data_IF_903891874866
#
_entry.id   IF_903891874866
#
_cell.length_a   1.000
_cell.length_b   1.000
_cell.length_c   1.000
_cell.angle_alpha   90.00
_cell.angle_beta   90.00
_cell.angle_gamma   90.00
#
_symmetry.space_group_name_H-M   'P 1'
#
loop_
_entity.id
_entity.type
_entity.pdbx_description
1 polymer ?
#
# COMPACT_ATOMS: atom_id res chain seq x y z
N UNK A 1 -21.26 -15.86 -17.74
CA UNK A 1 -20.80 -14.74 -18.39
C UNK A 1 -20.63 -13.70 -17.78
N UNK A 2 -21.69 -12.89 -17.10
CA UNK A 2 -22.00 -11.78 -15.79
C UNK A 2 -20.64 -11.95 -14.99
N UNK A 3 -20.73 -13.16 -14.14
CA UNK A 3 -19.29 -13.41 -12.98
C UNK A 3 -18.61 -13.71 -13.41
N UNK A 4 -18.09 -14.04 -14.70
CA UNK A 4 -16.39 -13.78 -15.23
C UNK A 4 -16.09 -12.45 -15.30
N UNK A 5 -17.03 -11.70 -15.76
CA UNK A 5 -16.71 -10.24 -16.06
C UNK A 5 -16.54 -9.62 -14.84
N UNK A 6 -17.46 -9.77 -14.14
CA UNK A 6 -17.43 -9.08 -12.06
C UNK A 6 -16.27 -9.77 -11.44
N UNK A 7 -15.84 -10.97 -11.80
CA UNK A 7 -14.64 -11.04 -11.39
C UNK A 7 -13.48 -10.61 -12.34
N UNK A 8 -13.29 -10.29 -13.81
CA UNK A 8 -11.98 -9.89 -14.16
C UNK A 8 -12.19 -8.18 -13.62
N UNK A 9 -13.15 -7.99 -13.70
CA UNK A 9 -13.24 -6.42 -12.93
C UNK A 9 -13.10 -6.31 -11.49
N UNK A 10 -12.84 -7.07 -10.87
CA UNK A 10 -12.53 -7.13 -9.23
C UNK A 10 -11.19 -7.27 -9.04
N UNK A 11 -10.32 -8.01 -10.11
CA UNK A 11 -9.03 -8.34 -9.39
C UNK A 11 -8.03 -7.01 -10.63
N UNK A 12 -8.62 -5.91 -11.78
CA UNK A 12 -8.37 -5.00 -12.40
C UNK A 12 -8.57 -4.26 -11.19
N UNK A 13 -9.49 -4.23 -10.58
CA UNK A 13 -9.43 -2.84 -9.52
C UNK A 13 -8.73 -3.29 -8.57
N UNK A 14 -9.05 -4.63 -8.01
CA UNK A 14 -7.75 -4.77 -7.04
C UNK A 14 -6.36 -4.85 -7.22
N UNK A 15 -5.80 -4.85 -8.55
CA UNK A 15 -4.01 -4.49 -8.91
C UNK A 15 -3.81 -2.92 -8.18
N UNK A 16 -2.67 -2.99 -7.67
CA UNK A 16 -2.18 -2.03 -6.79
C UNK A 16 -0.65 -1.70 -7.51
N UNK A 17 -0.62 -0.33 -7.92
CA UNK A 17 0.50 0.21 -8.71
C UNK A 17 0.99 0.48 -7.59
N UNK A 18 2.72 0.27 -7.94
CA UNK A 18 3.57 0.30 -6.42
C UNK A 18 5.07 0.14 -6.94
N UNK A 19 6.00 1.24 -6.17
CA UNK A 19 7.62 0.94 -6.50
C UNK A 19 7.91 0.05 -6.70
N UNK A 20 8.90 -0.65 -7.08
CA UNK A 20 10.02 -1.84 -7.00
C UNK A 20 10.54 -1.47 -5.56
N UNK A 21 10.88 -0.21 -4.81
CA UNK A 21 11.34 -0.37 -3.55
C UNK A 21 10.39 -1.00 -2.25
N UNK A 22 9.50 -0.43 -2.71
CA UNK A 22 8.09 -0.85 -1.75
C UNK A 22 7.93 -2.66 -2.18
N UNK A 23 7.79 -2.93 -3.49
CA UNK A 23 7.35 -4.43 -3.80
C UNK A 23 8.75 -5.43 -2.85
N UNK A 24 9.74 -4.87 -2.99
CA UNK A 24 10.94 -5.64 -2.53
C UNK A 24 11.08 -5.44 -1.18
N UNK A 25 10.57 -4.83 -0.51
CA UNK A 25 10.67 -4.59 0.99
C UNK A 25 9.14 -5.53 1.61
N UNK A 26 8.32 -5.83 0.67
CA UNK A 26 7.37 -6.82 1.14
C UNK A 26 7.28 -7.91 0.65
N UNK A 27 8.07 -8.12 -0.54
CA UNK A 27 9.08 -9.33 -0.18
C UNK A 27 9.41 -10.04 0.57
N UNK A 28 10.19 -9.04 1.08
CA UNK A 28 11.47 -9.34 1.73
C UNK A 28 10.61 -9.92 3.21
N UNK A 29 9.78 -9.05 3.63
CA UNK A 29 8.97 -9.19 4.77
C UNK A 29 8.08 -10.46 4.62
N UNK A 30 7.98 -10.78 3.83
CA UNK A 30 7.13 -12.25 3.21
C UNK A 30 8.34 -13.06 3.15
N UNK A 31 9.54 -13.12 2.88
CA UNK A 31 10.28 -14.39 2.69
C UNK A 31 11.37 -14.40 4.04
N UNK A 32 11.37 -13.38 4.99
CA UNK A 32 12.28 -13.46 6.14
C UNK A 32 11.62 -13.44 7.05
N UNK A 33 10.59 -12.82 7.24
CA UNK A 33 10.05 -12.90 8.87
C UNK A 33 8.66 -13.70 8.88
N UNK A 34 7.63 -13.65 7.65
CA UNK A 34 6.66 -14.47 7.55
C UNK A 34 6.93 -15.81 7.49
N UNK A 35 7.83 -16.47 6.50
CA UNK A 35 8.55 -17.54 6.25
C UNK A 35 9.17 -18.42 7.23
N UNK A 36 10.24 -17.71 7.85
CA UNK A 36 11.06 -17.78 8.56
C UNK A 36 10.48 -18.07 10.01
N UNK A 37 9.52 -17.50 10.33
CA UNK A 37 8.25 -17.81 11.53
C UNK A 37 7.29 -18.69 11.28
N UNK A 38 6.92 -19.14 10.06
CA UNK A 38 6.49 -20.42 9.88
C UNK A 38 7.24 -21.59 10.33
N UNK A 39 8.13 -21.76 9.81
CA UNK A 39 9.75 -22.67 9.76
C UNK A 39 9.56 -22.65 11.43
N UNK A 40 9.98 -21.74 12.21
CA UNK A 40 10.27 -22.00 13.44
C UNK A 40 9.17 -22.48 14.23
N UNK A 41 7.84 -22.42 13.95
CA UNK A 41 6.62 -22.71 14.50
C UNK A 41 6.32 -23.83 14.40
N UNK A 42 6.74 -24.36 13.10
CA UNK A 42 6.44 -25.90 12.95
C UNK A 42 7.62 -27.10 13.54
N UNK A 43 8.63 -26.64 14.00
CA UNK A 43 9.54 -26.54 15.10
C UNK A 43 8.87 -26.87 16.31
N UNK A 44 8.28 -25.71 17.07
CA UNK A 44 7.54 -25.85 18.16
C UNK A 44 6.38 -26.89 18.21
N UNK A 45 5.57 -26.62 17.21
CA UNK A 45 4.79 -27.70 17.19
C UNK A 45 5.64 -29.77 16.88
N UNK A 46 6.61 -29.62 16.42
CA UNK A 46 6.87 -30.65 16.75
C UNK A 46 7.95 -31.53 18.16
N UNK A 47 8.48 -30.18 18.39
CA UNK A 47 8.53 -30.39 20.04
C UNK A 47 7.45 -30.61 21.07
N UNK A 48 6.23 -29.46 21.02
CA UNK A 48 4.94 -29.78 21.87
C UNK A 48 4.81 -30.92 21.69
N UNK A 49 4.86 -31.92 20.38
CA UNK A 49 4.02 -33.80 20.18
C UNK A 49 5.29 -34.50 21.21
N UNK A 50 6.26 -34.08 21.25
CA UNK A 50 7.24 -35.18 22.11
C UNK A 50 7.01 -34.82 23.65
N UNK A 51 6.58 -34.12 23.99
CA UNK A 51 6.45 -33.91 25.49
C UNK A 51 4.96 -34.51 25.98
N UNK A 52 4.19 -35.01 25.60
CA UNK A 52 3.26 -36.22 25.87
C UNK A 52 1.66 -35.62 25.36
N UNK A 53 0.53 -35.70 26.43
CA UNK A 53 -0.50 -35.70 26.12
C UNK A 53 -1.24 -34.53 25.29
N UNK A 54 -1.47 -34.34 23.77
CA UNK A 54 -1.81 -33.35 23.55
C UNK A 54 -2.74 -32.48 23.36
N UNK A 55 -3.93 -33.52 23.77
CA UNK A 55 -5.37 -32.18 24.35
C UNK A 55 -5.47 -31.92 25.42
N UNK A 56 -4.56 -32.20 26.35
CA UNK A 56 -3.82 -30.96 27.69
C UNK A 56 -2.44 -30.58 27.54
N UNK A 57 -1.62 -30.62 26.63
CA UNK A 57 -0.54 -30.05 26.37
C UNK A 57 -0.53 -28.36 25.56
N UNK A 58 -0.77 -27.45 26.73
CA UNK A 58 -0.95 -25.97 26.13
C UNK A 58 -0.02 -25.38 25.50
N UNK A 59 1.77 -25.93 25.49
CA UNK A 59 2.34 -25.47 24.55
C UNK A 59 1.69 -26.10 23.29
N UNK A 60 1.40 -26.99 22.92
CA UNK A 60 0.98 -27.58 21.45
C UNK A 60 -0.03 -26.56 21.29
N UNK A 61 -1.03 -26.16 21.89
CA UNK A 61 -2.35 -25.36 21.66
C UNK A 61 -1.66 -23.88 21.35
N UNK A 62 -1.27 -23.93 22.39
CA UNK A 62 -0.66 -22.27 21.61
C UNK A 62 0.11 -22.34 20.34
N UNK A 63 1.32 -23.27 20.43
CA UNK A 63 1.95 -23.50 19.00
C UNK A 63 0.89 -23.46 17.27
N UNK A 64 -0.25 -24.37 17.98
CA UNK A 64 -1.13 -24.56 16.98
C UNK A 64 -1.78 -23.42 16.93
N UNK A 65 -2.37 -22.45 17.79
CA UNK A 65 -2.66 -21.00 17.24
C UNK A 65 -1.52 -20.57 16.57
N UNK A 66 -0.75 -20.19 16.89
CA UNK A 66 0.60 -19.34 16.22
C UNK A 66 0.33 -19.47 14.80
N UNK A 67 0.50 -21.35 14.67
CA UNK A 67 0.20 -21.30 13.07
C UNK A 67 -0.52 -20.97 12.21
N UNK A 68 -1.95 -20.90 12.99
CA UNK A 68 -3.10 -20.38 12.04
C UNK A 68 -2.95 -18.36 12.01
N UNK A 69 -2.90 -17.94 12.70
CA UNK A 69 -2.16 -16.70 12.70
C UNK A 69 -1.22 -16.36 11.37
N UNK A 70 0.60 -17.05 11.76
CA UNK A 70 1.12 -17.29 10.46
C UNK A 70 0.67 -17.40 8.97
N UNK A 71 -0.11 -18.38 8.94
CA UNK A 71 -0.92 -18.97 8.09
C UNK A 71 -2.11 -18.04 7.11
N UNK A 72 -2.91 -17.39 8.08
CA UNK A 72 -3.32 -16.19 7.74
C UNK A 72 -2.41 -14.92 7.47
N UNK A 73 -1.73 -14.22 7.76
CA UNK A 73 -0.74 -13.35 7.51
C UNK A 73 -0.05 -13.65 6.19
N UNK A 74 0.65 -15.03 6.17
CA UNK A 74 1.06 -15.57 4.86
C UNK A 74 -0.22 -15.31 3.63
N UNK A 75 -1.21 -15.56 3.38
CA UNK A 75 -2.24 -15.95 2.95
C UNK A 75 -2.22 -14.28 2.53
N UNK A 76 -2.53 -12.97 3.30
CA UNK A 76 -2.70 -12.02 3.27
C UNK A 76 -1.25 -11.58 2.89
N UNK A 77 0.14 -11.23 2.87
CA UNK A 77 0.53 -11.36 1.88
C UNK A 77 0.79 -11.48 0.83
N UNK A 78 0.70 -12.78 0.22
CA UNK A 78 0.73 -13.46 -1.06
C UNK A 78 -0.34 -12.56 -2.07
N UNK A 79 -1.41 -12.56 -1.24
CA UNK A 79 -2.33 -11.70 -2.34
C UNK A 79 -2.38 -10.00 -2.07
N UNK A 80 -1.24 -9.38 -1.44
CA UNK A 80 -1.21 -8.25 -1.97
C UNK A 80 0.41 -8.36 -2.77
N UNK A 81 0.78 -9.36 -2.52
CA UNK A 81 2.27 -9.32 -3.35
C UNK A 81 1.67 -9.66 -5.12
N UNK A 82 0.61 -10.77 -5.28
CA UNK A 82 0.20 -11.27 -6.28
C UNK A 82 -1.00 -10.13 -6.75
N UNK A 83 -1.24 -8.99 -6.20
CA UNK A 83 -2.01 -7.78 -6.53
C UNK A 83 -1.04 -6.75 -7.21
N UNK A 84 0.08 -6.43 -6.66
CA UNK A 84 0.93 -5.47 -7.16
C UNK A 84 1.48 -5.48 -8.35
N UNK A 85 1.12 -4.13 -9.18
CA UNK A 85 2.15 -4.17 -10.20
C UNK A 85 3.11 -3.38 -10.57
N UNK A 86 4.54 -3.47 -10.67
CA UNK A 86 5.82 -2.73 -10.28
C UNK A 86 5.78 -1.52 -11.55
N UNK A 87 5.92 -0.33 -11.02
CA UNK A 87 6.24 0.32 -12.07
C UNK A 87 7.64 1.17 -11.60
N UNK A 88 8.10 2.24 -12.14
CA UNK A 88 9.32 2.83 -12.42
C UNK A 88 8.63 4.80 -12.31
N UNK A 89 7.37 4.85 -13.04
CA UNK A 89 6.83 6.03 -12.79
C UNK A 89 7.55 6.83 -14.10
N UNK A 90 7.89 6.43 -15.02
CA UNK A 90 8.69 6.94 -16.18
C UNK A 90 7.41 7.56 -17.17
N UNK A 91 6.57 6.85 -17.24
CA UNK A 91 5.60 7.27 -18.25
C UNK A 91 4.58 8.02 -17.36
N UNK A 92 4.80 8.98 -16.04
CA UNK A 92 4.01 9.76 -15.86
C UNK A 92 3.92 10.54 -16.78
N UNK A 93 3.23 11.64 -16.83
CA UNK A 93 2.65 12.49 -17.37
C UNK A 93 2.35 13.61 -16.71
N UNK A 94 3.05 15.37 -17.32
CA UNK A 94 2.68 16.94 -16.45
C UNK A 94 1.18 17.66 -16.96
N UNK A 95 0.32 16.94 -17.83
CA UNK A 95 -0.55 17.11 -17.97
C UNK A 95 -1.87 17.17 -17.16
N UNK A 96 -1.59 15.86 -16.56
CA UNK A 96 -2.90 16.47 -15.20
C UNK A 96 -2.24 15.73 -13.44
N UNK A 97 -2.69 15.43 -12.70
CA UNK A 97 -2.08 15.03 -11.44
C UNK A 97 -2.14 12.91 -11.96
N UNK A 98 -0.94 12.45 -11.54
CA UNK A 98 -1.00 11.22 -12.14
C UNK A 98 -0.42 10.19 -10.74
N UNK A 99 0.02 9.10 -11.01
CA UNK A 99 0.76 8.09 -9.94
C UNK A 99 2.28 8.31 -11.08
N UNK A 100 3.19 8.93 -9.94
CA UNK A 100 4.32 9.34 -10.68
C UNK A 100 4.47 10.79 -10.88
N UNK A 101 4.00 11.79 -10.10
CA UNK A 101 3.58 12.93 -10.17
C UNK A 101 4.09 13.64 -8.75
N UNK A 102 4.91 14.69 -9.01
CA UNK A 102 5.20 15.73 -7.54
C UNK A 102 4.27 16.99 -7.76
N UNK A 103 3.15 17.20 -7.32
CA UNK A 103 2.11 17.99 -7.19
C UNK A 103 2.06 19.32 -6.53
N UNK A 104 2.20 20.40 -6.47
CA UNK A 104 2.44 21.83 -5.71
C UNK A 104 1.18 22.53 -5.42
N UNK A 105 0.18 22.68 -4.36
CA UNK A 105 -0.58 22.86 -4.08
C UNK A 105 -1.01 23.93 -3.16
N UNK A 106 -1.75 25.00 -3.15
CA UNK A 106 -2.06 26.11 -2.28
C UNK A 106 -3.47 25.95 -1.70
N UNK A 107 -3.24 26.08 -0.31
CA UNK A 107 -4.31 26.28 -0.03
C UNK A 107 -4.87 28.05 0.05
N UNK A 108 -6.25 27.65 -0.40
CA UNK A 108 -6.98 29.12 -0.52
C UNK A 108 -7.35 29.62 0.46
N UNK A 109 -7.22 29.36 1.76
CA UNK A 109 -7.25 29.96 2.98
C UNK A 109 -5.94 30.58 3.80
N UNK A 110 -5.09 30.01 3.87
CA UNK A 110 -4.09 30.24 4.70
C UNK A 110 -2.95 31.14 3.35
N UNK A 111 -3.01 30.75 2.48
CA UNK A 111 -2.33 30.63 0.44
C UNK A 111 -0.84 29.84 1.25
N UNK A 112 -0.60 29.28 2.17
CA UNK A 112 0.66 28.06 2.08
C UNK A 112 0.37 27.42 0.98
N UNK A 113 1.82 27.05 0.23
CA UNK A 113 2.16 25.97 -0.51
C UNK A 113 2.67 24.91 0.20
N UNK A 114 2.06 23.60 -0.45
CA UNK A 114 2.71 22.49 -0.31
C UNK A 114 3.13 21.80 -1.95
N UNK A 115 3.91 20.80 -2.11
CA UNK A 115 4.58 19.65 -2.42
C UNK A 115 4.11 18.48 -1.72
N UNK A 116 3.25 17.52 -2.66
CA UNK A 116 2.61 16.45 -2.45
C UNK A 116 3.37 15.31 -3.51
N UNK A 117 4.07 14.29 -3.41
CA UNK A 117 4.37 13.41 -4.31
C UNK A 117 3.46 12.00 -4.10
N UNK A 118 2.75 11.83 -5.63
CA UNK A 118 1.78 10.79 -5.43
C UNK A 118 2.70 9.64 -5.86
N UNK A 119 2.68 8.81 -5.66
CA UNK A 119 3.58 7.65 -5.72
C UNK A 119 2.14 5.92 -5.53
N UNK A 120 3.42 4.86 -5.67
CA UNK A 120 2.27 3.61 -4.97
C UNK A 120 1.48 3.52 -4.13
N UNK A 121 0.68 2.70 -3.86
CA UNK A 121 -0.33 2.09 -2.72
C UNK A 121 0.62 1.81 -1.31
N UNK A 122 1.72 1.74 -2.01
CA UNK A 122 2.21 1.57 -0.67
C UNK A 122 3.61 2.40 -0.34
N UNK A 123 3.83 3.18 -0.95
CA UNK A 123 4.76 4.09 -0.50
C UNK A 123 4.57 5.48 0.03
N UNK A 124 3.59 5.44 0.84
CA UNK A 124 3.14 6.80 1.38
C UNK A 124 3.94 6.91 2.39
N UNK A 125 4.47 8.05 2.64
CA UNK A 125 5.41 8.62 3.56
C UNK A 125 5.42 9.90 4.03
N UNK A 126 4.42 10.30 5.00
CA UNK A 126 4.16 11.88 5.07
C UNK A 126 5.26 12.31 5.37
N UNK A 127 6.47 12.22 5.70
CA UNK A 127 7.07 12.83 6.63
C UNK A 127 8.29 13.47 4.84
N UNK A 128 8.23 12.64 4.06
CA UNK A 128 8.93 12.93 2.93
C UNK A 128 7.87 13.91 1.92
N UNK A 129 6.87 13.78 2.14
CA UNK A 129 5.89 14.74 1.39
C UNK A 129 4.83 13.59 0.22
N UNK A 130 4.84 12.24 0.82
CA UNK A 130 4.51 11.51 -0.54
C UNK A 130 3.47 10.56 0.41
N UNK A 131 2.47 10.65 -1.02
CA UNK A 131 1.32 9.92 -0.42
C UNK A 131 0.96 9.05 -1.52
N UNK A 132 -0.10 7.84 -1.10
CA UNK A 132 -0.24 7.03 -1.75
C UNK A 132 -1.56 7.39 -2.89
N UNK A 133 -1.34 7.09 -4.03
CA UNK A 133 -2.67 7.04 -4.79
C UNK A 133 -4.04 6.78 -4.57
N UNK A 134 -4.26 6.21 -2.83
CA UNK A 134 -5.10 5.23 -2.97
C UNK A 134 -5.77 6.26 -1.63
N UNK A 135 -5.23 6.94 -1.08
CA UNK A 135 -5.46 7.94 0.09
C UNK A 135 -6.53 9.10 -0.01
N UNK A 136 -7.42 9.16 0.74
CA UNK A 136 -8.33 10.48 0.21
C UNK A 136 -7.33 11.55 -0.33
N UNK A 137 -6.52 12.32 0.06
CA UNK A 137 -5.79 13.70 -0.65
C UNK A 137 -5.73 13.26 -1.92
N UNK A 138 -5.08 11.56 -2.22
CA UNK A 138 -4.22 11.22 -3.07
C UNK A 138 -5.14 11.04 -4.58
N UNK A 139 -6.77 10.56 -4.11
CA UNK A 139 -7.85 9.92 -4.77
C UNK A 139 -8.11 11.64 -5.44
N UNK A 140 -8.10 12.38 -4.08
CA UNK A 140 -8.40 14.07 -4.65
C UNK A 140 -7.90 14.74 -5.36
N UNK A 141 -6.75 14.81 -5.49
CA UNK A 141 -5.56 14.97 -6.47
C UNK A 141 -5.60 14.64 -7.82
N UNK A 142 -5.81 13.40 -8.38
CA UNK A 142 -5.55 12.35 -9.21
C UNK A 142 -6.45 12.99 -10.15
N UNK A 143 -5.79 13.20 -11.38
CA UNK A 143 -6.38 13.78 -12.55
C UNK A 143 -6.91 15.26 -12.94
N UNK A 144 -6.25 16.05 -11.51
CA UNK A 144 -6.39 17.40 -11.52
C UNK A 144 -5.01 17.75 -12.59
N UNK A 145 -5.59 19.24 -12.91
CA UNK A 145 -4.57 20.13 -13.85
C UNK A 145 -4.58 21.35 -12.94
N UNK A 146 -3.57 22.35 -13.78
CA UNK A 146 -2.89 23.08 -12.89
C UNK A 146 -4.32 23.80 -13.71
N UNK A 147 -4.36 24.95 -12.05
CA UNK A 147 -5.61 25.63 -11.85
C UNK A 147 -6.80 25.11 -10.96
N UNK A 148 -7.16 23.95 -11.10
CA UNK A 148 -7.74 23.10 -10.46
C UNK A 148 -8.19 23.28 -9.13
N UNK A 149 -9.27 23.82 -8.41
CA UNK A 149 -9.23 23.29 -7.49
C UNK A 149 -10.22 22.19 -6.83
N UNK A 150 -9.19 21.56 -5.47
CA UNK A 150 -9.56 20.57 -5.12
C UNK A 150 -10.02 20.52 -3.42
N UNK A 151 -11.14 20.07 -3.19
CA UNK A 151 -11.72 20.31 -1.93
C UNK A 151 -11.74 18.78 -1.14
N UNK A 152 -11.29 18.32 -0.32
CA UNK A 152 -10.51 17.49 0.75
C UNK A 152 -10.61 17.59 1.57
N UNK A 153 -11.36 16.52 2.55
CA UNK A 153 -11.71 16.75 4.13
C UNK A 153 -10.58 15.59 4.89
N UNK A 154 -10.07 16.47 5.64
CA UNK A 154 -9.11 16.04 6.59
C UNK A 154 -9.21 16.24 7.85
N UNK A 155 -9.12 14.90 8.22
CA UNK A 155 -9.48 15.39 9.99
C UNK A 155 -10.81 16.19 10.79
N UNK A 156 -10.95 17.41 10.85
CA UNK A 156 -11.36 18.06 11.66
C UNK A 156 -12.39 18.93 10.68
N UNK A 157 -11.64 19.29 9.34
CA UNK A 157 -12.65 19.80 8.63
C UNK A 157 -12.39 19.71 6.66
N UNK A 158 -12.55 20.86 6.26
CA UNK A 158 -12.62 20.47 4.74
C UNK A 158 -12.09 21.61 4.50
N UNK A 159 -10.71 21.32 3.47
CA UNK A 159 -9.89 22.01 3.34
C UNK A 159 -9.92 22.13 1.51
N UNK A 160 -9.74 23.20 0.97
CA UNK A 160 -9.75 23.96 -0.90
C UNK A 160 -8.56 24.23 -0.67
N UNK A 161 -7.60 23.43 -1.78
CA UNK A 161 -6.83 23.64 -2.20
C UNK A 161 -6.48 23.50 -3.99
N UNK A 162 -5.50 25.17 -4.33
CA UNK A 162 -5.45 25.14 -5.90
C UNK A 162 -4.37 24.51 -6.12
N UNK A 163 -4.48 23.47 -7.42
CA UNK A 163 -3.41 22.81 -8.43
C UNK A 163 -2.16 23.91 -8.49
N UNK A 164 -1.19 24.95 -8.02
CA UNK A 164 -0.40 25.42 -9.11
C UNK A 164 0.89 25.19 -9.76
N UNK A 165 0.85 23.75 -9.69
CA UNK A 165 2.42 23.10 -10.73
C UNK A 165 2.01 21.49 -10.33
N UNK A 166 2.73 21.08 -11.32
CA UNK A 166 2.86 19.33 -11.89
C UNK A 166 4.62 19.37 -12.37
N UNK A 167 4.75 18.53 -11.79
CA UNK A 167 6.28 18.18 -12.26
C UNK A 167 5.84 16.51 -12.14
N UNK A 168 7.07 15.74 -12.91
CA UNK A 168 7.55 14.31 -12.68
C UNK A 168 8.48 13.95 -12.02
N UNK A 169 7.92 12.71 -10.99
CA UNK A 169 9.29 12.67 -10.01
C UNK A 169 10.31 11.95 -10.22
N UNK A 170 10.60 11.08 -11.66
CA UNK A 170 11.94 10.73 -12.19
C UNK A 170 12.54 11.69 -12.35
N UNK A 171 12.27 13.31 -12.57
CA UNK A 171 12.83 14.21 -12.92
C UNK A 171 13.53 14.73 -11.84
N UNK A 172 12.68 14.52 -10.68
CA UNK A 172 13.36 15.31 -9.28
C UNK A 172 14.68 14.46 -8.39
N UNK A 173 15.09 13.67 -9.31
CA UNK A 173 15.48 12.41 -8.58
C UNK A 173 16.99 12.78 -9.13
#
# INVERSE_FOLDING_TARGET
IQSLVAEAADSKEEQLLVSRESFERKRAEYETSVSKKIHENSKAIATAREHGDLKENSEYKMAKQDQQVLMAQKSQLEKELGRARVSDFKEATTDQVSVGTIVEVKDTKSGKTTRYTVLGAWDSDPEAGIISYKTPLGLALLSRKVGDNVKVKLGGGEETYEVTGISRYVDAK
#
